data_IF_904490973714
#
_entry.id   IF_904490973714
#
_cell.length_a   1.000
_cell.length_b   1.000
_cell.length_c   1.000
_cell.angle_alpha   90.00
_cell.angle_beta   90.00
_cell.angle_gamma   90.00
#
_symmetry.space_group_name_H-M   'P 1'
#
loop_
_entity.id
_entity.type
_entity.pdbx_description
1 polymer ?
#
# COMPACT_ATOMS: atom_id res chain seq x y z
N UNK A 1 -20.88 -58.20 -29.51
CA UNK A 1 -20.63 -57.79 -30.83
C UNK A 1 -20.77 -56.52 -31.43
N UNK A 2 -19.79 -55.42 -31.20
CA UNK A 2 -19.75 -53.99 -31.70
C UNK A 2 -18.39 -53.40 -30.79
N UNK A 3 -17.49 -53.79 -31.91
CA UNK A 3 -16.28 -52.69 -31.84
C UNK A 3 -16.08 -51.22 -31.55
N UNK A 4 -15.46 -50.76 -30.64
CA UNK A 4 -15.43 -49.16 -30.92
C UNK A 4 -13.76 -48.66 -31.07
N UNK A 5 -13.29 -48.30 -31.94
CA UNK A 5 -12.13 -47.89 -33.00
C UNK A 5 -11.72 -46.79 -32.07
N UNK A 6 -10.06 -46.51 -31.80
CA UNK A 6 -9.59 -45.82 -31.36
C UNK A 6 -9.60 -44.46 -32.15
N UNK A 7 -9.68 -43.31 -32.02
CA UNK A 7 -9.68 -41.85 -32.53
C UNK A 7 -8.13 -41.37 -32.40
N UNK A 8 -7.63 -41.53 -33.43
CA UNK A 8 -6.23 -40.62 -33.11
C UNK A 8 -6.57 -39.10 -33.29
N UNK A 9 -6.24 -38.42 -32.35
CA UNK A 9 -5.72 -36.69 -32.36
C UNK A 9 -4.90 -36.45 -32.35
N UNK A 10 -4.23 -36.15 -33.69
CA UNK A 10 -3.10 -35.48 -34.73
C UNK A 10 -2.83 -34.00 -33.65
N UNK A 11 -2.14 -34.05 -33.46
CA UNK A 11 -1.55 -32.75 -32.84
C UNK A 11 -0.69 -32.02 -34.06
N UNK A 12 -1.47 -30.89 -34.79
CA UNK A 12 -1.30 -30.51 -35.33
C UNK A 12 -0.59 -28.76 -34.65
N UNK A 13 1.06 -28.87 -34.91
CA UNK A 13 1.77 -27.71 -34.20
C UNK A 13 1.45 -25.89 -34.33
N UNK A 14 1.57 -25.77 -32.81
CA UNK A 14 1.38 -24.51 -33.21
C UNK A 14 2.90 -23.71 -32.99
N UNK A 15 3.73 -23.90 -33.90
CA UNK A 15 5.17 -23.47 -33.47
C UNK A 15 5.28 -22.14 -34.25
N UNK A 16 4.66 -21.85 -35.05
CA UNK A 16 5.04 -20.62 -36.17
C UNK A 16 4.09 -19.34 -35.35
N UNK A 17 3.20 -19.33 -34.32
CA UNK A 17 3.00 -18.12 -34.04
C UNK A 17 3.87 -17.48 -32.52
N UNK A 18 4.01 -18.45 -32.01
CA UNK A 18 5.47 -18.40 -30.90
C UNK A 18 6.53 -17.86 -31.26
N UNK A 19 7.11 -18.38 -32.62
CA UNK A 19 8.58 -17.63 -33.11
C UNK A 19 8.43 -16.04 -33.88
N UNK A 20 6.87 -15.89 -34.07
CA UNK A 20 6.80 -14.97 -34.35
C UNK A 20 6.87 -13.79 -33.40
N UNK A 21 5.98 -14.02 -32.30
CA UNK A 21 6.28 -13.15 -30.68
C UNK A 21 7.74 -13.19 -30.49
N UNK A 22 7.99 -13.88 -30.29
CA UNK A 22 9.66 -13.89 -29.98
C UNK A 22 10.44 -12.87 -30.60
N UNK A 23 10.36 -13.10 -31.88
CA UNK A 23 11.54 -12.37 -32.68
C UNK A 23 10.25 -10.62 -32.60
N UNK A 24 9.24 -10.22 -32.13
CA UNK A 24 9.03 -9.51 -32.30
C UNK A 24 9.17 -8.33 -30.87
N UNK A 25 9.28 -9.50 -29.98
CA UNK A 25 10.35 -9.10 -28.47
C UNK A 25 11.33 -9.12 -28.91
N UNK A 26 12.01 -9.53 -29.48
CA UNK A 26 13.92 -9.69 -29.61
C UNK A 26 14.00 -8.08 -30.45
N UNK A 27 12.91 -7.72 -31.16
CA UNK A 27 12.94 -6.09 -31.95
C UNK A 27 12.83 -5.04 -31.06
N UNK A 28 12.38 -5.22 -29.47
CA UNK A 28 12.23 -4.12 -28.82
C UNK A 28 13.55 -4.56 -27.49
N UNK A 29 14.72 -3.84 -28.62
CA UNK A 29 15.56 -3.42 -28.28
C UNK A 29 16.20 -2.70 -26.69
N UNK A 30 15.73 -3.71 -25.20
CA UNK A 30 15.96 -3.25 -24.47
C UNK A 30 17.51 -3.03 -24.08
N UNK A 31 18.56 -3.04 -25.33
CA UNK A 31 19.98 -2.70 -25.09
C UNK A 31 20.24 -1.32 -24.25
N UNK A 32 19.69 -0.37 -23.90
CA UNK A 32 19.36 0.59 -23.64
C UNK A 32 19.36 1.24 -22.11
N UNK A 33 19.20 0.18 -21.53
CA UNK A 33 19.02 -0.14 -19.97
C UNK A 33 20.09 -1.20 -19.29
N UNK A 34 21.45 -1.39 -19.95
CA UNK A 34 22.57 -1.39 -19.31
C UNK A 34 23.24 0.13 -18.56
N UNK A 35 23.10 0.21 -17.19
CA UNK A 35 23.73 1.07 -16.64
C UNK A 35 25.06 0.80 -16.22
N UNK A 36 26.17 1.14 -17.27
CA UNK A 36 27.34 0.87 -17.04
C UNK A 36 27.94 0.99 -15.14
N UNK A 37 27.75 0.11 -14.57
CA UNK A 37 29.05 0.67 -13.28
C UNK A 37 29.95 1.20 -13.94
N UNK A 38 30.68 2.55 -13.55
CA UNK A 38 31.80 2.88 -13.62
C UNK A 38 32.83 1.75 -12.48
N UNK A 39 33.92 0.94 -13.21
CA UNK A 39 35.04 0.66 -12.49
C UNK A 39 35.93 1.63 -11.85
N UNK A 40 35.99 1.39 -10.86
CA UNK A 40 37.01 3.06 -10.45
C UNK A 40 38.69 2.40 -10.17
N UNK A 41 38.98 3.47 -11.28
CA UNK A 41 40.83 3.22 -11.57
C UNK A 41 41.18 4.72 -10.15
N UNK A 42 41.96 3.97 -9.69
CA UNK A 42 42.55 5.30 -8.34
C UNK A 42 43.91 6.41 -9.69
N UNK A 43 43.78 7.11 -10.53
CA UNK A 43 44.25 7.82 -11.35
C UNK A 43 44.82 9.30 -10.80
N UNK A 44 45.47 9.77 -10.66
CA UNK A 44 45.40 11.66 -10.54
C UNK A 44 46.22 12.13 -11.96
N UNK A 45 45.09 13.12 -12.05
CA UNK A 45 45.17 14.18 -12.31
C UNK A 45 43.98 15.63 -12.87
N UNK A 46 44.67 16.99 -12.55
CA UNK A 46 43.52 17.83 -12.91
C UNK A 46 42.83 18.57 -13.88
N UNK A 47 41.60 18.58 -13.93
CA UNK A 47 41.68 20.68 -14.73
C UNK A 47 39.78 20.70 -15.29
N UNK A 48 39.78 21.52 -14.89
CA UNK A 48 38.31 22.40 -14.64
C UNK A 48 37.58 22.46 -16.03
N UNK A 49 36.44 22.32 -16.44
CA UNK A 49 35.68 23.29 -17.13
C UNK A 49 34.11 23.41 -16.52
N UNK A 50 33.65 24.53 -16.55
CA UNK A 50 32.39 24.37 -15.57
C UNK A 50 30.97 24.41 -16.75
N UNK A 51 30.48 23.90 -16.39
CA UNK A 51 29.44 23.89 -17.05
C UNK A 51 27.48 23.34 -15.91
N UNK A 52 26.81 24.30 -16.20
CA UNK A 52 25.53 24.58 -15.04
C UNK A 52 24.67 23.47 -15.08
N UNK A 53 24.40 22.14 -14.55
CA UNK A 53 23.66 21.64 -14.25
C UNK A 53 23.66 21.09 -12.76
N UNK A 54 24.25 21.66 -12.06
CA UNK A 54 24.52 20.54 -10.80
C UNK A 54 24.03 21.19 -9.38
N UNK A 55 22.52 21.79 -9.22
CA UNK A 55 22.34 22.19 -8.55
C UNK A 55 21.43 21.46 -7.39
N UNK A 56 20.73 20.42 -7.82
CA UNK A 56 19.61 19.89 -7.39
C UNK A 56 20.34 18.41 -6.89
N UNK A 57 21.53 17.46 -7.44
CA UNK A 57 22.24 16.44 -7.15
C UNK A 57 23.02 16.81 -6.12
N UNK A 58 23.52 18.10 -5.93
CA UNK A 58 24.58 18.75 -4.53
C UNK A 58 23.86 18.98 -3.65
N UNK A 59 22.96 19.33 -4.09
CA UNK A 59 22.08 19.43 -3.01
C UNK A 59 21.83 18.44 -1.97
N UNK A 60 20.80 17.07 -2.34
CA UNK A 60 20.70 16.37 -1.77
C UNK A 60 22.40 15.18 -1.69
N UNK A 61 23.04 15.56 -1.91
CA UNK A 61 24.27 15.01 -1.17
C UNK A 61 24.43 15.62 -0.04
N UNK A 62 24.90 17.07 -0.13
CA UNK A 62 25.01 18.06 1.00
C UNK A 62 24.23 17.86 2.41
N UNK A 63 22.44 17.57 1.69
CA UNK A 63 22.38 17.21 2.61
C UNK A 63 21.95 15.89 3.53
N UNK A 64 22.44 15.00 2.78
CA UNK A 64 22.94 13.39 2.78
C UNK A 64 24.33 13.52 3.69
N UNK A 65 25.22 14.42 3.21
CA UNK A 65 26.64 14.50 4.36
C UNK A 65 26.25 15.35 5.36
N UNK A 66 25.56 15.91 5.85
CA UNK A 66 25.42 16.55 6.70
C UNK A 66 24.19 15.79 7.92
N UNK A 67 23.30 15.27 7.28
CA UNK A 67 22.73 14.01 8.17
C UNK A 67 23.05 12.27 8.65
N UNK A 68 24.27 12.64 7.55
CA UNK A 68 24.80 11.15 8.25
C UNK A 68 25.82 10.93 9.31
N UNK A 69 26.10 12.06 9.65
CA UNK A 69 26.91 12.19 10.94
C UNK A 69 26.06 12.58 12.57
N UNK A 70 24.53 12.39 12.41
CA UNK A 70 23.31 12.39 13.31
C UNK A 70 22.82 11.03 13.01
N UNK A 71 23.22 10.02 12.35
CA UNK A 71 22.42 8.60 12.17
C UNK A 71 23.12 7.24 12.57
N UNK A 72 23.73 7.15 13.55
CA UNK A 72 24.79 6.42 13.99
C UNK A 72 24.06 5.10 14.01
N UNK A 73 23.05 4.62 14.46
CA UNK A 73 22.08 3.44 14.89
C UNK A 73 20.42 3.04 14.24
N UNK A 74 20.59 1.97 14.59
CA UNK A 74 19.36 1.58 13.34
C UNK A 74 17.34 2.37 13.87
N UNK A 75 17.65 2.87 15.32
CA UNK A 75 16.41 2.72 16.02
C UNK A 75 16.09 4.98 15.41
N UNK A 76 17.34 5.39 15.23
CA UNK A 76 17.51 6.93 14.79
C UNK A 76 16.87 6.97 13.30
N UNK A 77 17.62 5.93 12.71
CA UNK A 77 17.06 5.61 11.44
C UNK A 77 15.94 5.37 11.02
N UNK A 78 15.46 4.36 11.94
CA UNK A 78 14.01 3.95 11.98
C UNK A 78 12.87 5.23 12.09
N UNK A 79 13.28 6.30 13.28
CA UNK A 79 12.59 7.36 13.80
C UNK A 79 12.24 7.98 12.36
N UNK A 80 13.82 8.46 11.42
CA UNK A 80 13.90 9.59 10.74
C UNK A 80 12.61 9.22 9.84
N UNK A 81 12.72 7.82 8.89
CA UNK A 81 12.29 7.80 8.27
C UNK A 81 10.97 7.53 8.47
N UNK A 82 10.72 7.13 9.11
CA UNK A 82 9.03 7.03 9.68
C UNK A 82 8.48 8.41 10.12
N UNK A 83 9.20 9.81 10.15
CA UNK A 83 9.04 10.79 11.12
C UNK A 83 7.75 11.08 10.56
N UNK A 84 7.56 11.68 9.42
CA UNK A 84 6.62 11.96 8.46
C UNK A 84 4.88 11.06 8.66
N UNK A 85 4.94 9.54 8.40
CA UNK A 85 4.31 9.07 8.49
C UNK A 85 3.46 9.16 10.43
N UNK A 86 4.39 9.04 11.26
CA UNK A 86 3.83 9.32 12.76
C UNK A 86 3.32 10.38 12.65
N UNK A 87 3.66 11.78 12.16
CA UNK A 87 3.24 12.85 12.62
C UNK A 87 1.80 12.80 11.59
N UNK A 88 1.52 12.21 10.68
CA UNK A 88 0.90 12.49 9.56
C UNK A 88 -0.02 11.31 10.31
N UNK A 89 0.21 10.27 11.36
CA UNK A 89 -0.53 9.41 11.94
C UNK A 89 -1.16 10.38 13.04
N UNK A 90 -0.25 11.07 13.91
CA UNK A 90 -0.88 11.95 14.99
C UNK A 90 -2.41 13.00 14.30
N UNK A 91 -1.85 13.47 13.28
CA UNK A 91 -2.85 14.56 12.69
C UNK A 91 -4.22 13.83 12.35
N UNK A 92 -4.03 12.82 12.16
CA UNK A 92 -5.63 11.67 11.72
C UNK A 92 -5.88 11.10 13.04
N UNK A 93 -5.09 10.62 13.71
CA UNK A 93 -5.92 10.43 15.38
C UNK A 93 -5.35 9.07 15.46
N UNK A 94 -4.83 8.39 14.16
CA UNK A 94 -4.24 7.21 14.25
C UNK A 94 -2.89 6.67 14.84
N UNK A 95 -2.23 7.71 15.80
CA UNK A 95 -0.72 7.52 16.28
C UNK A 95 -1.23 8.29 17.53
N UNK A 96 -1.78 7.70 18.64
CA UNK A 96 -1.66 7.76 20.37
C UNK A 96 -0.45 8.07 21.28
N UNK A 97 0.80 7.52 20.41
CA UNK A 97 2.07 7.67 21.28
C UNK A 97 2.36 8.92 21.39
N UNK A 98 3.15 9.25 22.18
CA UNK A 98 3.75 10.75 22.73
C UNK A 98 5.97 10.23 22.72
N UNK A 99 5.92 11.36 22.18
CA UNK A 99 7.87 11.14 22.18
C UNK A 99 8.40 10.72 20.29
N UNK A 100 7.49 10.86 19.19
CA UNK A 100 8.09 10.17 18.25
C UNK A 100 9.00 11.23 17.45
N UNK A 101 9.26 11.85 17.91
CA UNK A 101 10.74 13.20 17.60
C UNK A 101 12.03 12.94 18.87
N UNK A 102 11.37 11.86 19.47
CA UNK A 102 12.71 11.30 20.51
C UNK A 102 13.50 10.71 20.09
N UNK A 103 15.31 11.78 20.15
CA UNK A 103 16.18 10.79 19.71
C UNK A 103 16.71 9.71 21.06
N UNK A 104 15.91 9.23 21.83
CA UNK A 104 15.98 8.24 22.81
C UNK A 104 14.86 7.53 22.73
N UNK A 105 15.32 5.84 22.66
CA UNK A 105 13.65 4.98 22.48
C UNK A 105 13.04 4.89 24.40
N UNK A 106 13.96 5.11 25.34
CA UNK A 106 12.95 5.28 26.42
C UNK A 106 11.93 6.59 26.33
N UNK A 107 12.30 7.77 26.29
CA UNK A 107 11.17 8.90 25.66
C UNK A 107 10.39 8.53 25.30
N UNK A 108 9.73 7.29 24.48
CA UNK A 108 8.73 7.08 23.62
C UNK A 108 8.10 6.29 24.27
N UNK A 109 6.67 6.76 24.92
CA UNK A 109 5.38 6.70 25.70
C UNK A 109 4.05 6.68 24.97
N UNK A 110 3.15 5.66 25.81
CA UNK A 110 1.52 5.66 25.20
C UNK A 110 0.99 5.78 26.96
N UNK A 111 -0.02 6.80 26.50
CA UNK A 111 -0.69 7.44 27.66
C UNK A 111 -1.78 7.39 27.52
N UNK A 112 -3.04 6.77 28.20
CA UNK A 112 -4.48 6.44 27.82
C UNK A 112 -5.10 7.87 28.50
N UNK A 113 -4.41 8.89 28.85
CA UNK A 113 -5.13 9.84 29.48
C UNK A 113 -4.52 11.03 29.28
N UNK A 114 -4.06 10.73 27.53
CA UNK A 114 -3.44 11.96 26.84
C UNK A 114 -4.34 12.41 25.93
N UNK A 115 -4.35 13.90 25.06
CA UNK A 115 -5.43 14.64 24.45
C UNK A 115 -4.93 13.73 22.90
N UNK A 116 -4.00 12.78 22.40
CA UNK A 116 -3.59 12.19 21.47
C UNK A 116 -5.00 11.25 21.41
N UNK A 117 -4.83 10.47 22.44
CA UNK A 117 -5.66 8.77 22.70
C UNK A 117 -6.77 9.45 22.64
N UNK A 118 -7.66 10.64 23.70
CA UNK A 118 -8.54 10.96 23.52
C UNK A 118 -8.96 11.52 21.81
N UNK A 119 -8.37 12.13 21.27
CA UNK A 119 -9.00 12.37 19.73
C UNK A 119 -9.18 11.09 18.96
N UNK A 120 -7.79 10.01 18.87
CA UNK A 120 -8.31 8.83 18.16
C UNK A 120 -8.95 7.87 19.00
N UNK A 121 -9.72 7.87 19.92
CA UNK A 121 -10.99 7.60 20.83
C UNK A 121 -12.57 8.44 20.38
N UNK A 122 -12.16 9.17 20.23
CA UNK A 122 -13.45 9.60 19.66
C UNK A 122 -13.51 10.27 17.97
N UNK A 123 -12.43 9.70 17.43
CA UNK A 123 -12.51 9.21 16.16
C UNK A 123 -13.27 8.14 15.44
N UNK A 124 -12.89 7.14 16.65
CA UNK A 124 -12.88 5.92 16.68
C UNK A 124 -14.67 5.71 16.73
N UNK A 125 -15.27 6.09 18.08
CA UNK A 125 -16.31 6.11 17.96
C UNK A 125 -17.16 7.14 17.38
N UNK A 126 -16.94 7.93 16.61
CA UNK A 126 -17.23 8.57 15.75
C UNK A 126 -17.91 7.38 14.02
N UNK A 127 -16.44 7.09 13.96
CA UNK A 127 -16.37 6.21 12.95
C UNK A 127 -17.21 4.87 12.74
N UNK A 128 -17.48 4.06 14.06
CA UNK A 128 -18.18 3.13 14.69
C UNK A 128 -19.55 3.55 14.56
N UNK A 129 -20.22 4.74 15.34
CA UNK A 129 -21.06 5.18 15.44
C UNK A 129 -21.42 5.31 14.35
N UNK A 130 -21.03 5.91 12.94
CA UNK A 130 -21.69 6.05 11.20
C UNK A 130 -21.72 4.65 10.42
N UNK A 131 -20.66 3.78 11.20
CA UNK A 131 -21.30 2.56 10.44
C UNK A 131 -22.19 1.75 10.58
N UNK A 132 -22.64 2.00 11.83
CA UNK A 132 -23.64 1.51 13.17
C UNK A 132 -25.23 1.97 12.20
N UNK A 133 -24.93 3.56 12.06
CA UNK A 133 -26.04 3.82 11.29
C UNK A 133 -26.24 3.44 9.77
N UNK A 134 -24.90 3.32 9.27
CA UNK A 134 -24.71 2.91 7.80
C UNK A 134 -25.82 1.89 7.93
N UNK A 135 -25.17 0.45 8.73
CA UNK A 135 -25.99 -0.49 8.45
C UNK A 135 -27.68 -0.38 9.13
N UNK A 136 -27.85 0.64 9.51
CA UNK A 136 -29.33 0.49 10.03
C UNK A 136 -30.43 0.98 9.57
N UNK A 137 -29.74 1.66 8.31
CA UNK A 137 -30.21 2.01 6.84
C UNK A 137 -30.26 1.39 6.15
N UNK A 138 -29.48 0.61 5.69
CA UNK A 138 -29.36 -0.82 4.81
C UNK A 138 -30.22 -1.11 5.05
N UNK A 139 -30.43 -1.57 6.47
CA UNK A 139 -31.45 -2.81 6.94
C UNK A 139 -33.37 -2.54 6.17
N UNK A 140 -33.34 -1.04 6.48
CA UNK A 140 -34.49 -0.32 6.31
C UNK A 140 -34.92 -0.02 5.17
N UNK A 141 -33.79 0.01 3.94
CA UNK A 141 -33.75 0.50 2.42
C UNK A 141 -33.57 -0.95 1.70
N UNK A 142 -34.00 -0.65 0.63
CA UNK A 142 -33.54 -1.54 -0.58
C UNK A 142 -31.45 -1.33 -0.55
N UNK A 143 -30.86 -2.62 -0.75
CA UNK A 143 -29.58 -2.33 -0.75
C UNK A 143 -29.12 -2.09 -2.17
N UNK A 144 -28.18 -0.70 -1.26
CA UNK A 144 -27.90 0.55 -2.57
C UNK A 144 -26.11 -0.05 -2.54
N UNK A 145 -25.22 0.08 -3.77
CA UNK A 145 -23.96 0.05 -4.06
C UNK A 145 -23.77 1.30 -3.15
N UNK A 146 -24.01 2.01 -2.97
CA UNK A 146 -23.83 3.07 -2.17
C UNK A 146 -23.52 3.28 -1.04
N UNK A 147 -24.60 3.16 -0.07
CA UNK A 147 -24.72 1.91 1.08
C UNK A 147 -23.41 1.71 1.58
N UNK A 148 -23.53 0.35 0.77
CA UNK A 148 -22.80 -0.78 0.90
C UNK A 148 -21.22 -0.52 1.08
N UNK A 149 -20.95 0.52 -0.18
CA UNK A 149 -19.40 1.56 -0.19
C UNK A 149 -19.42 2.19 1.41
N UNK A 150 -20.24 2.72 1.69
CA UNK A 150 -20.21 4.20 3.32
C UNK A 150 -20.50 3.04 4.03
N UNK A 151 -20.88 1.99 4.43
CA UNK A 151 -20.77 0.71 5.65
C UNK A 151 -19.53 0.30 5.46
N UNK A 152 -19.03 -0.18 4.28
CA UNK A 152 -17.51 -0.57 3.85
C UNK A 152 -16.21 0.33 4.62
N UNK A 153 -16.25 1.39 4.23
CA UNK A 153 -15.70 2.69 4.29
C UNK A 153 -15.62 2.84 5.66
N UNK A 154 -16.72 3.51 6.74
CA UNK A 154 -16.76 3.63 8.07
C UNK A 154 -16.18 2.49 9.12
N UNK A 155 -16.84 0.86 8.54
CA UNK A 155 -16.33 -0.04 9.45
C UNK A 155 -15.07 -0.21 9.24
N UNK A 156 -14.06 0.04 7.71
CA UNK A 156 -12.50 -0.17 7.62
C UNK A 156 -12.29 0.95 8.66
N UNK A 157 -12.49 1.40 7.79
CA UNK A 157 -11.62 3.13 9.11
C UNK A 157 -11.44 2.81 10.69
N UNK A 158 -12.83 2.97 11.15
CA UNK A 158 -13.52 1.98 12.53
C UNK A 158 -12.19 1.13 13.43
N UNK A 159 -12.42 -0.04 12.35
CA UNK A 159 -11.36 -1.20 12.19
C UNK A 159 -10.08 -1.05 12.82
N UNK A 160 -9.24 -0.01 11.67
CA UNK A 160 -8.16 0.43 11.30
C UNK A 160 -7.44 1.72 12.76
N UNK A 161 -8.45 2.35 13.12
CA UNK A 161 -8.13 3.46 14.25
C UNK A 161 -8.49 2.40 15.45
N UNK A 162 -9.16 1.55 15.57
CA UNK A 162 -9.13 0.56 16.85
C UNK A 162 -7.73 0.04 16.71
N UNK A 163 -7.16 -0.40 15.79
CA UNK A 163 -5.74 -1.97 15.51
C UNK A 163 -4.95 -0.67 15.82
N UNK A 164 -5.16 0.26 15.25
CA UNK A 164 -3.80 1.48 15.52
C UNK A 164 -3.92 2.00 17.11
N UNK A 165 -4.88 2.13 17.52
CA UNK A 165 -4.54 2.65 19.12
C UNK A 165 -3.89 1.15 20.07
N UNK A 166 -4.38 0.07 19.35
CA UNK A 166 -3.81 -1.10 20.39
C UNK A 166 -2.16 -1.59 19.58
N UNK A 167 -1.98 -0.56 18.56
CA UNK A 167 -0.36 -0.58 18.26
C UNK A 167 0.33 0.23 18.78
N UNK A 168 -0.21 1.54 19.00
CA UNK A 168 0.03 2.11 19.85
C UNK A 168 0.88 1.97 21.72
N UNK A 169 -0.23 1.27 22.02
CA UNK A 169 0.25 0.13 23.18
C UNK A 169 1.14 -0.49 23.16
N UNK A 170 1.42 -1.16 22.41
CA UNK A 170 2.61 -1.64 22.23
C UNK A 170 4.14 -1.51 21.33
N UNK A 171 3.64 0.03 20.78
CA UNK A 171 4.49 0.43 20.14
C UNK A 171 5.93 0.43 20.78
N UNK A 172 6.57 0.92 22.36
CA UNK A 172 7.10 1.29 22.58
C UNK A 172 8.02 -0.06 23.39
N UNK A 173 7.45 -0.92 22.91
CA UNK A 173 7.50 -2.30 23.64
C UNK A 173 8.11 -2.76 22.38
N UNK A 174 8.14 -3.08 21.29
CA UNK A 174 8.36 -2.80 19.44
C UNK A 174 9.60 -2.47 19.44
N UNK A 175 10.04 -0.95 19.45
CA UNK A 175 11.14 0.22 19.53
C UNK A 175 12.36 -0.44 20.33
N UNK A 176 11.61 -0.74 21.69
CA UNK A 176 12.71 -1.33 22.67
C UNK A 176 13.15 -2.56 22.26
N UNK A 177 12.32 -3.48 21.07
CA UNK A 177 13.14 -5.08 20.68
C UNK A 177 13.79 -4.90 19.73
N UNK A 178 13.19 -4.33 18.54
CA UNK A 178 13.73 -3.25 17.52
C UNK A 178 15.64 -2.97 17.93
N UNK A 179 15.69 -1.73 18.56
CA UNK A 179 17.13 -1.14 19.02
C UNK A 179 17.74 -2.45 20.15
N UNK A 180 17.53 -3.53 20.54
CA UNK A 180 18.27 -4.39 20.88
C UNK A 180 18.51 -5.64 19.88
N UNK A 181 17.86 -5.78 18.73
CA UNK A 181 18.19 -6.36 17.90
C UNK A 181 20.03 -6.32 17.36
N UNK A 182 20.10 -4.77 17.56
CA UNK A 182 22.05 -4.38 17.14
C UNK A 182 22.25 -4.73 15.84
N UNK A 183 21.28 -4.59 14.81
CA UNK A 183 21.05 -4.52 13.04
C UNK A 183 22.13 -3.38 12.80
N UNK A 184 22.89 -2.43 13.26
CA UNK A 184 23.28 -1.19 13.31
C UNK A 184 24.45 -1.49 11.98
N UNK A 185 24.86 -2.25 11.53
CA UNK A 185 26.04 -2.47 10.64
C UNK A 185 24.77 -2.26 9.31
N UNK A 186 23.63 -2.79 8.97
CA UNK A 186 22.82 -3.08 8.22
C UNK A 186 21.83 -1.89 7.88
N UNK A 187 22.73 -0.79 8.16
CA UNK A 187 21.21 0.79 7.98
C UNK A 187 20.97 1.02 5.99
N UNK A 188 20.11 1.37 5.97
CA UNK A 188 19.94 1.73 4.31
C UNK A 188 19.43 3.44 4.31
N UNK A 189 20.55 4.15 4.19
CA UNK A 189 20.30 6.09 3.94
C UNK A 189 19.13 6.42 3.78
N UNK A 190 19.22 5.26 1.94
CA UNK A 190 18.00 5.68 1.35
C UNK A 190 16.58 5.45 1.68
N UNK A 191 16.66 4.42 3.00
CA UNK A 191 15.38 4.74 3.50
C UNK A 191 14.54 5.35 4.02
N UNK A 192 15.03 6.44 3.92
CA UNK A 192 14.41 8.20 4.39
C UNK A 192 13.34 8.88 2.94
N UNK A 193 14.32 8.31 1.96
CA UNK A 193 13.89 8.69 0.77
C UNK A 193 12.96 7.83 0.28
N UNK A 194 12.91 6.70 -0.02
CA UNK A 194 11.99 5.75 -0.37
C UNK A 194 10.72 6.24 0.76
N UNK A 195 10.84 6.17 2.33
CA UNK A 195 9.44 6.22 2.73
C UNK A 195 8.61 7.88 2.88
N UNK A 196 9.82 8.33 2.52
CA UNK A 196 9.21 10.00 1.91
C UNK A 196 8.46 10.24 1.01
N UNK A 197 9.02 9.67 -0.09
CA UNK A 197 8.92 9.41 -1.07
C UNK A 197 7.60 8.97 -1.49
N UNK A 198 6.86 7.78 -1.21
CA UNK A 198 6.32 6.78 -1.25
C UNK A 198 4.75 7.30 -0.38
N UNK A 199 4.95 8.27 0.57
CA UNK A 199 3.84 8.95 1.28
C UNK A 199 3.76 9.68 0.90
N UNK A 200 4.65 10.75 0.28
CA UNK A 200 3.98 11.89 -0.57
C UNK A 200 3.20 11.74 -1.95
N UNK A 201 4.13 10.78 -2.57
CA UNK A 201 3.14 10.08 -3.89
C UNK A 201 1.45 9.52 -3.47
N UNK A 202 1.39 8.98 -2.24
CA UNK A 202 -0.13 7.98 -2.28
C UNK A 202 -1.03 9.24 -1.53
N UNK A 203 -0.28 10.25 -0.43
CA UNK A 203 -0.86 11.11 0.39
C UNK A 203 -1.62 12.03 -1.00
N UNK A 204 -0.50 12.82 -2.17
CA UNK A 204 -1.30 13.46 -2.94
C UNK A 204 -2.30 12.88 -3.90
N UNK A 205 -1.87 11.29 -3.66
CA UNK A 205 -3.27 10.39 -5.31
C UNK A 205 -4.49 10.63 -4.01
N UNK A 206 -3.91 10.52 -2.51
CA UNK A 206 -5.56 10.69 -2.39
C UNK A 206 -6.22 11.82 -2.13
N UNK A 207 -5.55 12.59 -1.82
CA UNK A 207 -6.36 13.74 -2.17
C UNK A 207 -6.81 14.45 -3.40
N UNK A 208 -6.37 14.32 -4.54
CA UNK A 208 -6.62 14.01 -5.86
C UNK A 208 -8.07 13.16 -6.03
N UNK A 209 -8.10 11.87 -5.26
CA UNK A 209 -9.00 11.21 -5.64
C UNK A 209 -10.45 11.78 -4.64
N UNK A 210 -10.29 12.57 -3.60
CA UNK A 210 -10.98 12.89 -2.99
C UNK A 210 -11.72 14.11 -3.81
N UNK A 211 -11.03 15.01 -4.22
CA UNK A 211 -11.55 16.07 -5.04
C UNK A 211 -12.29 15.66 -5.98
N UNK A 212 -11.87 14.88 -6.71
CA UNK A 212 -12.56 13.96 -8.07
C UNK A 212 -14.04 13.37 -7.22
N UNK A 213 -14.10 13.19 -6.29
CA UNK A 213 -15.00 12.21 -5.46
C UNK A 213 -15.92 13.02 -4.72
N UNK A 214 -15.75 14.57 -4.61
CA UNK A 214 -16.32 15.70 -4.16
C UNK A 214 -16.90 16.20 -5.26
N UNK A 215 -16.67 16.38 -6.42
CA UNK A 215 -16.97 16.98 -7.76
C UNK A 215 -17.93 16.41 -8.54
N UNK A 216 -17.94 15.05 -8.40
CA UNK A 216 -18.90 13.86 -8.92
C UNK A 216 -20.17 13.71 -7.74
N UNK A 217 -19.79 13.86 -6.62
CA UNK A 217 -20.75 14.01 -6.02
C UNK A 217 -21.64 15.03 -5.62
N UNK A 218 -21.03 16.05 -6.05
CA UNK A 218 -22.44 17.64 -6.13
C UNK A 218 -22.54 17.88 -7.12
N UNK A 219 -22.39 17.24 -8.10
CA UNK A 219 -22.75 16.90 -9.54
C UNK A 219 -24.56 16.09 -9.22
N UNK A 220 -24.16 14.72 -9.02
CA UNK A 220 -25.26 14.18 -8.32
C UNK A 220 -26.00 14.83 -7.05
N UNK A 221 -25.84 15.48 -6.23
CA UNK A 221 -26.65 16.44 -5.30
C UNK A 221 -27.15 17.20 -6.40
N UNK A 222 -26.97 17.83 -7.06
CA UNK A 222 -27.57 19.00 -8.26
C UNK A 222 -28.87 18.49 -8.85
N UNK A 223 -29.43 17.09 -8.64
CA UNK A 223 -30.62 16.83 -9.40
C UNK A 223 -31.95 17.49 -9.34
N UNK A 224 -32.08 18.14 -10.40
CA UNK A 224 -33.30 19.28 -11.17
C UNK A 224 -34.14 19.24 -9.79
N UNK A 225 -33.24 20.52 -8.88
CA UNK A 225 -34.22 20.98 -8.03
C UNK A 225 -34.85 22.67 -8.60
N UNK A 226 -35.61 22.76 -8.78
CA UNK A 226 -36.27 24.29 -9.51
C UNK A 226 -36.01 25.38 -8.47
N UNK A 227 -35.92 25.63 -7.02
CA UNK A 227 -35.38 26.37 -6.27
C UNK A 227 -34.17 26.76 -6.15
N UNK A 228 -33.70 28.17 -5.58
CA UNK A 228 -32.22 28.35 -5.18
C UNK A 228 -31.96 27.65 -3.98
N UNK A 229 -31.84 26.76 -3.55
CA UNK A 229 -31.69 25.84 -2.56
C UNK A 229 -29.92 26.19 -2.25
N UNK A 230 -29.68 26.11 -1.14
CA UNK A 230 -28.19 26.37 -0.73
C UNK A 230 -27.09 25.27 -1.59
N UNK A 231 -26.66 25.24 -2.31
CA UNK A 231 -25.84 24.44 -2.87
C UNK A 231 -25.30 23.44 -1.57
N UNK A 232 -24.27 24.19 -0.94
CA UNK A 232 -23.50 23.24 0.41
C UNK A 232 -24.17 22.29 1.49
N UNK A 233 -25.80 22.85 1.49
CA UNK A 233 -27.05 22.18 2.16
C UNK A 233 -27.33 20.85 1.34
N UNK A 234 -27.70 21.04 -0.12
CA UNK A 234 -28.00 19.43 -0.64
C UNK A 234 -27.10 18.51 -0.18
N UNK A 235 -25.57 19.04 -1.20
CA UNK A 235 -24.24 18.17 -0.86
C UNK A 235 -23.93 17.48 0.56
N UNK A 236 -24.46 18.31 1.23
CA UNK A 236 -24.29 17.80 3.17
C UNK A 236 -25.22 16.91 3.02
N UNK A 237 -26.64 17.06 3.23
CA UNK A 237 -27.90 15.84 3.09
C UNK A 237 -27.75 14.70 1.50
N UNK A 238 -27.16 15.07 0.93
CA UNK A 238 -26.82 14.24 -0.10
C UNK A 238 -25.74 12.94 0.73
N UNK A 239 -24.91 13.85 0.66
CA UNK A 239 -23.30 13.22 1.61
C UNK A 239 -23.48 12.71 3.13
N UNK A 240 -23.97 13.10 3.86
CA UNK A 240 -24.51 12.68 5.09
C UNK A 240 -25.72 12.40 5.45
N UNK A 241 -26.44 11.26 4.49
CA UNK A 241 -27.98 11.32 4.35
C UNK A 241 -28.33 10.36 5.68
N UNK A 242 -27.52 9.65 6.39
CA UNK A 242 -27.89 9.10 7.45
C UNK A 242 -27.35 9.84 8.34
N UNK A 243 -26.84 11.21 8.72
CA UNK A 243 -27.28 11.73 9.99
C UNK A 243 -28.36 12.92 10.04
N UNK A 244 -28.91 13.08 8.59
CA UNK A 244 -30.47 14.07 8.79
C UNK A 244 -31.45 12.99 8.91
N UNK A 245 -31.15 12.10 8.50
CA UNK A 245 -32.55 10.87 8.80
C UNK A 245 -32.74 10.58 10.47
N UNK A 246 -31.92 10.95 11.13
CA UNK A 246 -32.31 10.93 12.52
C UNK A 246 -33.06 12.24 13.22
N UNK A 247 -32.97 13.05 12.28
CA UNK A 247 -33.75 13.95 12.96
C UNK A 247 -33.03 15.38 13.03
N UNK A 248 -31.66 15.31 12.84
CA UNK A 248 -30.75 16.68 12.99
C UNK A 248 -31.01 17.33 12.27
N UNK A 249 -31.35 18.63 12.20
CA UNK A 249 -31.82 19.51 11.52
C UNK A 249 -30.09 20.31 11.18
N UNK A 250 -30.14 20.77 9.59
CA UNK A 250 -28.75 21.25 9.44
C UNK A 250 -28.35 22.71 10.22
N UNK A 251 -27.01 22.41 10.54
CA UNK A 251 -26.64 23.98 10.51
C UNK A 251 -25.44 24.18 9.98
N UNK A 252 -24.69 25.25 9.43
CA UNK A 252 -23.24 25.47 8.89
C UNK A 252 -22.48 25.11 9.64
N UNK A 253 -22.41 25.16 11.01
CA UNK A 253 -20.79 25.14 11.83
C UNK A 253 -21.10 23.23 11.70
N UNK A 254 -22.43 22.49 11.54
CA UNK A 254 -22.51 20.90 11.75
C UNK A 254 -21.85 20.93 10.57
N UNK A 255 -22.02 21.33 9.38
CA UNK A 255 -22.04 20.70 8.20
C UNK A 255 -20.25 20.82 7.95
N UNK A 256 -19.26 22.19 8.37
CA UNK A 256 -17.85 22.16 8.45
C UNK A 256 -17.84 21.52 9.23
N UNK A 257 -18.08 21.24 10.34
CA UNK A 257 -17.26 20.04 11.40
C UNK A 257 -17.04 18.75 10.56
N UNK A 258 -18.65 18.46 9.91
CA UNK A 258 -18.52 16.81 8.94
C UNK A 258 -17.66 16.60 8.04
N UNK A 259 -17.78 17.43 7.26
CA UNK A 259 -16.40 18.23 6.11
C UNK A 259 -14.63 18.23 6.45
N UNK A 260 -14.83 18.50 7.48
CA UNK A 260 -13.36 17.87 8.52
C UNK A 260 -13.38 16.74 8.25
N UNK A 261 -14.22 16.24 9.76
CA UNK A 261 -14.25 14.99 9.83
C UNK A 261 -14.04 13.94 8.75
N UNK A 262 -15.00 14.00 7.67
CA UNK A 262 -14.57 13.18 6.71
C UNK A 262 -13.62 13.49 5.54
N UNK A 263 -12.96 15.21 5.91
CA UNK A 263 -11.19 15.20 5.29
C UNK A 263 -10.49 13.98 6.51
N UNK A 264 -9.86 14.18 7.22
CA UNK A 264 -9.87 13.18 8.17
C UNK A 264 -10.06 11.36 8.00
N UNK A 265 -10.98 11.09 7.86
CA UNK A 265 -11.88 9.76 7.35
C UNK A 265 -10.70 9.19 6.20
N UNK A 266 -11.14 10.13 5.00
CA UNK A 266 -10.16 9.99 3.95
C UNK A 266 -8.69 9.60 4.15
N UNK A 267 -7.86 10.64 4.73
CA UNK A 267 -6.65 10.27 5.22
C UNK A 267 -6.44 9.37 5.59
N UNK A 268 -7.40 8.75 6.87
CA UNK A 268 -7.48 7.55 7.45
C UNK A 268 -7.37 6.10 6.58
N UNK A 269 -8.24 6.16 5.69
CA UNK A 269 -8.36 5.41 4.83
C UNK A 269 -7.08 5.08 4.08
N UNK A 270 -6.48 6.16 4.05
CA UNK A 270 -4.86 5.32 2.96
C UNK A 270 -3.73 5.69 4.08
N UNK A 271 -3.96 5.60 5.16
CA UNK A 271 -2.99 6.08 6.03
C UNK A 271 -2.66 4.77 6.60
N UNK A 272 -3.40 3.86 6.89
CA UNK A 272 -2.84 2.17 6.71
C UNK A 272 -1.70 1.61 6.00
N UNK A 273 -2.22 1.69 4.99
CA UNK A 273 -1.48 1.07 3.56
C UNK A 273 -0.25 1.75 3.41
N UNK A 274 -0.08 3.21 4.04
CA UNK A 274 1.24 4.10 3.83
C UNK A 274 2.31 3.85 5.01
N UNK A 275 1.67 3.49 6.31
CA UNK A 275 2.17 3.02 7.03
C UNK A 275 2.71 1.12 7.16
N UNK A 276 2.07 0.53 6.63
CA UNK A 276 2.37 -0.61 5.77
C UNK A 276 3.65 -0.55 4.79
N UNK A 277 3.54 -0.01 3.88
CA UNK A 277 4.15 0.42 3.31
C UNK A 277 6.15 0.78 3.37
N UNK A 278 6.00 1.77 4.60
CA UNK A 278 6.89 2.10 5.05
C UNK A 278 7.67 0.55 6.31
N UNK A 279 7.19 0.20 6.82
CA UNK A 279 7.50 -0.74 7.36
C UNK A 279 8.24 -1.92 6.34
N UNK A 280 7.11 -2.00 5.31
CA UNK A 280 7.33 -2.81 3.84
C UNK A 280 9.25 -2.61 3.72
N UNK A 281 9.25 -1.35 3.28
CA UNK A 281 10.47 -1.10 2.85
C UNK A 281 11.69 -0.92 4.25
N UNK A 282 11.68 -0.53 5.57
CA UNK A 282 12.41 -0.61 6.81
C UNK A 282 12.92 -2.12 6.77
N UNK A 283 12.03 -3.36 7.02
CA UNK A 283 12.55 -4.33 7.06
C UNK A 283 13.09 -5.24 5.69
N UNK A 284 12.57 -4.64 4.16
CA UNK A 284 13.21 -5.64 3.45
C UNK A 284 14.77 -4.85 3.06
N UNK A 285 14.45 -3.70 3.53
CA UNK A 285 16.36 -2.90 3.64
C UNK A 285 17.13 -3.90 4.37
N UNK A 286 16.64 -4.15 5.52
CA UNK A 286 17.48 -4.78 6.26
C UNK A 286 18.18 -6.16 6.04
N UNK A 287 17.16 -6.95 5.44
CA UNK A 287 17.79 -8.27 4.70
C UNK A 287 18.22 -8.13 3.58
N UNK A 288 17.65 -7.19 2.54
CA UNK A 288 18.61 -6.91 1.41
C UNK A 288 20.19 -6.47 1.79
N UNK A 289 20.37 -6.02 3.16
CA UNK A 289 21.75 -5.26 3.42
C UNK A 289 22.64 -6.82 3.76
N UNK A 290 22.31 -7.44 4.99
CA UNK A 290 22.75 -8.97 5.08
C UNK A 290 22.58 -9.61 3.42
N UNK A 291 22.03 -9.88 2.25
CA UNK A 291 21.92 -10.58 1.24
C UNK A 291 23.31 -10.17 0.83
N UNK A 292 23.51 -8.79 1.07
CA UNK A 292 24.77 -7.83 0.13
C UNK A 292 25.83 -8.42 0.33
N UNK A 293 25.94 -8.66 1.94
CA UNK A 293 26.79 -9.11 2.68
C UNK A 293 27.37 -10.97 2.49
N UNK A 294 26.29 -11.38 2.47
CA UNK A 294 25.88 -12.89 1.98
C UNK A 294 26.82 -13.01 0.98
N UNK A 295 26.25 -12.48 -0.17
CA UNK A 295 26.46 -12.44 -1.83
C UNK A 295 28.39 -11.64 -1.71
N UNK A 296 28.87 -10.59 -1.29
CA UNK A 296 29.94 -10.23 -1.64
C UNK A 296 30.85 -11.11 -0.70
N UNK A 297 31.24 -12.20 0.38
CA UNK A 297 31.33 -13.15 1.11
C UNK A 297 31.79 -14.20 0.31
N UNK A 298 30.84 -15.02 -0.68
CA UNK A 298 31.03 -16.08 -1.27
C UNK A 298 31.99 -16.62 -1.92
N UNK A 299 32.74 -15.71 -2.44
CA UNK A 299 33.94 -15.87 -3.31
C UNK A 299 35.16 -15.51 -2.16
N UNK A 300 35.30 -15.50 -1.07
CA UNK A 300 36.02 -15.31 -0.21
C UNK A 300 36.39 -16.08 1.05
N UNK A 301 37.30 -17.03 0.90
CA UNK A 301 38.08 -17.50 2.11
C UNK A 301 37.43 -17.15 3.49
N UNK A 302 36.20 -17.11 4.02
CA UNK A 302 35.76 -16.38 5.35
C UNK A 302 35.92 -17.66 6.11
N UNK A 303 36.44 -17.50 7.61
CA UNK A 303 36.16 -18.49 8.45
C UNK A 303 35.28 -18.44 8.89
N UNK A 304 34.39 -20.38 10.03
CA UNK A 304 33.37 -20.43 9.91
C UNK A 304 32.78 -19.46 10.97
N UNK A 305 33.43 -18.60 11.89
CA UNK A 305 32.56 -17.52 13.07
C UNK A 305 32.29 -16.39 11.87
N UNK A 306 32.56 -16.04 10.59
CA UNK A 306 32.02 -15.29 10.13
C UNK A 306 30.64 -15.84 9.56
N UNK A 307 30.65 -16.73 9.08
CA UNK A 307 29.24 -17.54 8.38
C UNK A 307 28.59 -17.81 9.79
N UNK A 308 28.60 -18.16 10.82
CA UNK A 308 27.94 -18.28 12.62
C UNK A 308 27.77 -16.87 12.62
N UNK A 309 28.03 -15.56 12.77
CA UNK A 309 27.68 -14.59 12.88
C UNK A 309 27.01 -13.71 12.06
N UNK A 310 27.01 -14.23 10.69
CA UNK A 310 25.64 -13.64 9.62
C UNK A 310 24.30 -14.59 9.89
N UNK A 311 24.53 -15.64 10.01
CA UNK A 311 23.13 -16.45 10.03
C UNK A 311 22.68 -15.65 11.44
N UNK A 312 23.04 -15.57 12.84
CA UNK A 312 23.14 -15.09 13.62
C UNK A 312 22.33 -13.87 13.64
N UNK A 313 23.00 -12.60 12.43
CA UNK A 313 22.42 -11.11 12.28
C UNK A 313 21.17 -11.86 11.09
N UNK A 314 21.10 -12.17 10.41
CA UNK A 314 19.67 -13.02 9.60
C UNK A 314 18.68 -13.65 11.18
N UNK A 315 19.27 -14.02 12.06
CA UNK A 315 18.17 -14.82 13.18
C UNK A 315 17.41 -13.57 13.85
N UNK A 316 18.26 -12.39 14.03
CA UNK A 316 17.48 -11.35 14.49
C UNK A 316 16.56 -10.35 13.93
N UNK A 317 17.19 -10.16 12.52
CA UNK A 317 16.26 -9.92 11.29
C UNK A 317 15.14 -10.42 11.25
N UNK A 318 14.89 -12.01 11.11
CA UNK A 318 13.66 -12.97 11.16
C UNK A 318 12.85 -12.54 12.63
N UNK A 319 13.51 -12.43 13.66
CA UNK A 319 12.51 -12.03 14.67
C UNK A 319 12.52 -10.18 14.94
N UNK A 320 12.95 -9.76 14.15
CA UNK A 320 12.62 -8.38 14.27
C UNK A 320 11.25 -8.41 13.15
N UNK A 321 11.48 -8.69 12.13
CA UNK A 321 10.03 -8.95 11.45
C UNK A 321 8.90 -9.80 11.77
N UNK A 322 9.18 -11.01 12.46
CA UNK A 322 7.97 -11.56 13.46
C UNK A 322 7.35 -10.28 14.31
N UNK A 323 8.32 -10.00 15.20
CA UNK A 323 7.83 -8.64 16.08
C UNK A 323 7.46 -8.04 15.62
N UNK A 324 6.89 -7.30 14.33
CA UNK A 324 6.34 -5.91 13.67
C UNK A 324 4.96 -6.83 13.03
N UNK A 325 5.16 -8.27 12.06
CA UNK A 325 4.12 -8.68 12.37
C UNK A 325 2.81 -9.09 13.04
N UNK A 326 3.46 -9.94 14.53
CA UNK A 326 2.73 -9.72 15.62
C UNK A 326 1.97 -8.70 16.06
N UNK A 327 2.50 -6.89 15.90
CA UNK A 327 2.18 -6.15 15.94
C UNK A 327 0.86 -5.38 15.12
N UNK A 328 1.07 -5.83 13.44
CA UNK A 328 0.74 -5.08 12.83
C UNK A 328 -0.29 -6.33 11.46
N UNK A 329 -0.15 -7.17 11.99
CA UNK A 329 -0.94 -8.39 11.09
C UNK A 329 -2.71 -8.18 11.17
N UNK A 330 -2.93 -7.48 12.25
CA UNK A 330 -4.80 -6.65 12.12
C UNK A 330 -4.86 -6.03 10.87
N UNK A 331 -3.97 -4.84 10.92
CA UNK A 331 -3.58 -3.69 10.31
C UNK A 331 -3.83 -4.40 8.64
N UNK A 332 -2.41 -4.83 8.49
CA UNK A 332 -2.43 -5.72 7.01
C UNK A 332 -4.19 -6.19 6.73
N UNK A 333 -4.73 -7.30 7.58
CA UNK A 333 -5.48 -8.11 6.75
C UNK A 333 -6.74 -7.04 6.50
N UNK A 334 -6.79 -5.85 7.47
CA UNK A 334 -8.00 -4.83 7.11
C UNK A 334 -7.28 -3.89 6.26
N UNK A 335 -6.53 -3.68 5.41
CA UNK A 335 -5.91 -3.33 4.30
C UNK A 335 -6.38 -3.70 3.70
N UNK A 336 -5.79 -5.23 3.01
CA UNK A 336 -6.26 -6.12 2.32
C UNK A 336 -7.88 -6.18 2.03
N UNK A 337 -8.82 -6.42 3.09
CA UNK A 337 -9.91 -6.81 2.33
C UNK A 337 -10.67 -5.07 2.44
N UNK A 338 -10.26 -4.43 3.01
CA UNK A 338 -10.59 -2.76 2.28
C UNK A 338 -9.99 -2.44 1.27
N UNK A 339 -9.06 -3.06 0.53
CA UNK A 339 -8.37 -2.87 -0.43
C UNK A 339 -9.37 -3.12 -1.84
N UNK A 340 -9.36 -4.87 -1.40
CA UNK A 340 -10.31 -5.63 -2.44
C UNK A 340 -11.74 -5.55 -2.43
N UNK A 341 -12.49 -4.45 -1.34
CA UNK A 341 -13.73 -4.27 -1.38
C UNK A 341 -13.60 -3.37 -2.56
N UNK A 342 -12.64 -2.49 -2.36
CA UNK A 342 -13.02 -1.37 -3.34
C UNK A 342 -12.86 -1.20 -4.76
N UNK A 343 -11.50 -2.55 -4.72
CA UNK A 343 -11.12 -2.85 -6.17
C UNK A 343 -12.60 -3.35 -6.92
N UNK A 344 -12.85 -3.99 -6.43
CA UNK A 344 -14.49 -4.89 -6.71
C UNK A 344 -15.75 -4.13 -6.66
N UNK A 345 -15.35 -2.95 -6.29
CA UNK A 345 -16.77 -1.83 -6.32
C UNK A 345 -16.53 -0.80 -7.26
N UNK A 346 -15.03 -0.23 -7.38
CA UNK A 346 -14.93 0.99 -8.45
C UNK A 346 -15.43 0.23 -10.14
N UNK A 347 -15.17 -1.11 -10.16
CA UNK A 347 -14.72 -1.83 -11.36
C UNK A 347 -16.22 -2.15 -11.76
N UNK A 348 -16.97 -2.68 -10.65
CA UNK A 348 -18.58 -2.90 -10.67
C UNK A 348 -19.28 -1.44 -11.14
N UNK A 349 -18.88 -0.24 -10.95
CA UNK A 349 -19.18 1.53 -11.15
C UNK A 349 -18.84 1.44 -12.78
N UNK A 350 -17.50 1.23 -12.61
CA UNK A 350 -17.02 1.20 -14.06
C UNK A 350 -17.47 0.86 -15.20
N UNK A 351 -17.61 -0.82 -15.18
CA UNK A 351 -18.40 -1.09 -16.09
C UNK A 351 -19.55 -0.64 -16.06
N UNK A 352 -20.88 -0.59 -14.89
CA UNK A 352 -22.09 -0.04 -15.29
C UNK A 352 -22.05 1.15 -15.56
N UNK A 353 -21.41 1.74 -15.36
CA UNK A 353 -21.33 3.51 -16.22
C UNK A 353 -21.22 3.50 -17.46
N UNK A 354 -20.02 2.63 -17.93
CA UNK A 354 -19.83 2.66 -19.23
C UNK A 354 -21.02 2.13 -20.09
N UNK A 355 -21.53 1.54 -19.77
CA UNK A 355 -22.78 0.70 -20.54
C UNK A 355 -24.01 1.88 -20.69
N UNK A 356 -24.01 2.63 -19.93
CA UNK A 356 -24.77 3.84 -19.42
C UNK A 356 -24.83 5.09 -20.70
N UNK A 357 -23.53 5.17 -21.22
CA UNK A 357 -23.46 6.03 -21.63
C UNK A 357 -23.82 5.74 -23.73
N UNK A 358 -25.22 5.77 -23.77
CA UNK A 358 -25.46 6.47 -25.06
C UNK A 358 -26.50 7.83 -23.93
N UNK A 359 -25.66 8.89 -24.68
CA UNK A 359 -25.97 10.29 -24.20
C UNK A 359 -27.46 10.16 -24.62
N UNK A 360 -28.73 9.47 -23.79
CA UNK A 360 -29.57 10.16 -24.38
C UNK A 360 -30.65 10.61 -23.59
N UNK A 361 -30.74 12.05 -23.66
CA UNK A 361 -31.35 12.79 -23.27
C UNK A 361 -30.44 13.55 -21.96
N UNK A 362 -29.80 14.68 -22.01
CA UNK A 362 -29.62 14.82 -20.50
C UNK A 362 -30.58 15.05 -19.41
N UNK A 363 -30.58 14.35 -18.43
CA UNK A 363 -32.11 14.43 -17.61
C UNK A 363 -32.31 15.51 -17.18
N UNK A 364 -31.80 16.65 -17.17
CA UNK A 364 -31.54 17.94 -16.51
C UNK A 364 -31.21 19.14 -17.91
N UNK A 365 -32.18 20.00 -18.36
CA UNK A 365 -31.94 20.78 -19.45
C UNK A 365 -30.96 22.05 -19.43
N UNK A 366 -31.16 22.41 -17.56
CA UNK A 366 -30.27 23.58 -16.47
C UNK A 366 -29.06 23.05 -16.12
N UNK A 367 -28.80 22.01 -16.07
CA UNK A 367 -27.58 22.16 -15.45
C UNK A 367 -26.55 22.40 -16.19
N UNK A 368 -25.26 23.03 -15.29
CA UNK A 368 -24.40 23.86 -15.60
C UNK A 368 -23.27 22.21 -16.06
N UNK A 369 -23.05 22.57 -17.45
CA UNK A 369 -21.63 21.56 -18.06
C UNK A 369 -20.53 21.77 -16.35
N UNK A 370 -20.26 20.55 -15.68
CA UNK A 370 -19.34 19.99 -14.88
C UNK A 370 -17.99 20.93 -15.97
N UNK A 371 -16.77 20.89 -14.52
CA UNK A 371 -15.51 21.30 -15.36
C UNK A 371 -14.67 20.30 -16.04
N UNK A 372 -15.75 19.41 -16.39
CA UNK A 372 -15.49 18.09 -17.43
C UNK A 372 -16.33 18.26 -18.59
N UNK A 373 -17.63 18.84 -18.47
CA UNK A 373 -18.26 18.70 -19.71
C UNK A 373 -19.22 17.16 -19.53
N UNK A 374 -19.68 16.62 -18.41
CA UNK A 374 -20.04 15.76 -18.24
C UNK A 374 -19.47 14.38 -17.95
N UNK A 375 -18.23 14.34 -18.10
CA UNK A 375 -17.97 13.07 -17.96
C UNK A 375 -16.82 13.12 -16.58
N UNK A 376 -17.98 13.17 -15.55
CA UNK A 376 -17.23 13.83 -14.16
C UNK A 376 -17.32 12.43 -13.43
N UNK A 377 -18.11 11.78 -13.40
CA UNK A 377 -18.80 10.47 -12.92
C UNK A 377 -17.25 9.24 -13.52
N UNK A 378 -17.23 9.86 -15.07
CA UNK A 378 -16.41 8.65 -15.34
C UNK A 378 -14.86 8.93 -15.05
N UNK A 379 -14.38 9.84 -15.48
CA UNK A 379 -13.42 10.24 -14.86
C UNK A 379 -12.85 9.95 -13.34
N UNK A 380 -14.14 10.03 -12.36
CA UNK A 380 -13.75 9.93 -11.22
C UNK A 380 -13.74 8.20 -10.28
N UNK A 381 -14.61 7.56 -11.50
CA UNK A 381 -15.10 6.38 -11.28
C UNK A 381 -13.66 5.42 -11.49
N UNK A 382 -13.37 6.34 -13.14
CA UNK A 382 -11.88 5.45 -13.72
C UNK A 382 -10.55 5.61 -12.81
N UNK A 383 -10.28 7.26 -12.48
CA UNK A 383 -8.86 7.78 -11.28
C UNK A 383 -9.41 6.89 -10.13
N UNK A 384 -10.60 6.89 -9.43
CA UNK A 384 -10.18 5.68 -8.26
C UNK A 384 -9.78 4.08 -8.08
N UNK A 385 -10.85 4.31 -9.30
CA UNK A 385 -9.68 2.49 -9.82
C UNK A 385 -8.60 2.29 -9.76
N UNK A 386 -8.04 3.32 -10.37
CA UNK A 386 -6.46 3.42 -10.81
C UNK A 386 -5.94 3.68 -8.93
N UNK A 387 -6.37 4.19 -8.51
CA UNK A 387 -5.51 4.95 -7.15
C UNK A 387 -5.60 3.60 -6.28
N UNK A 388 -7.26 3.01 -6.15
CA UNK A 388 -6.94 1.56 -4.86
C UNK A 388 -6.10 0.41 -5.55
N UNK A 389 -6.72 0.40 -7.17
CA UNK A 389 -5.03 -1.07 -7.08
C UNK A 389 -3.75 -0.65 -7.21
N UNK A 390 -3.86 0.84 -7.74
CA UNK A 390 -2.17 1.20 -7.28
C UNK A 390 -1.51 0.93 -6.04
N UNK A 391 -2.36 1.73 -5.08
CA UNK A 391 -2.10 1.50 -3.92
C UNK A 391 -2.12 0.02 -3.06
N UNK A 392 -3.29 -1.03 -3.51
CA UNK A 392 -3.24 -2.19 -3.30
C UNK A 392 -1.85 -3.24 -3.64
N UNK A 393 -1.25 -2.85 -5.02
CA UNK A 393 -0.27 -2.66 -5.83
C UNK A 393 0.99 -2.61 -4.84
N UNK A 394 0.73 -1.56 -4.37
CA UNK A 394 2.18 -1.32 -3.47
C UNK A 394 2.33 -1.67 -2.42
N UNK A 395 1.44 -1.69 -1.74
CA UNK A 395 1.30 -2.52 0.02
C UNK A 395 1.92 -4.21 -0.51
N UNK A 396 1.03 -5.03 -1.33
CA UNK A 396 1.54 -6.24 -2.24
C UNK A 396 2.79 -6.19 -2.22
N UNK A 397 3.17 -5.28 -2.98
CA UNK A 397 4.86 -5.96 -3.92
C UNK A 397 5.96 -5.27 -2.75
N UNK A 398 6.00 -4.19 -2.22
CA UNK A 398 6.29 -3.70 -1.44
C UNK A 398 6.67 -4.88 -0.46
N UNK A 399 5.68 -5.28 0.72
CA UNK A 399 5.64 -6.20 1.70
C UNK A 399 5.93 -7.39 1.34
N UNK A 400 5.68 -8.07 0.06
CA UNK A 400 6.05 -9.24 -0.83
C UNK A 400 7.85 -9.41 -0.91
N UNK A 401 8.23 -8.23 -0.72
CA UNK A 401 9.62 -7.91 -1.24
C UNK A 401 10.95 -8.76 0.14
N UNK A 402 9.65 -8.81 1.61
CA UNK A 402 10.49 -9.21 2.65
C UNK A 402 10.67 -10.25 2.29
N UNK A 403 9.73 -11.44 1.99
CA UNK A 403 9.98 -12.50 1.81
C UNK A 403 10.39 -13.17 0.64
N UNK A 404 10.96 -12.26 -0.71
CA UNK A 404 11.64 -12.24 -1.33
C UNK A 404 13.08 -12.18 -0.81
N UNK A 405 13.52 -11.28 -0.27
CA UNK A 405 14.68 -11.04 0.17
C UNK A 405 14.97 -11.82 1.07
N UNK A 406 14.19 -12.36 2.15
CA UNK A 406 14.58 -13.34 2.99
C UNK A 406 14.79 -14.44 2.76
N UNK A 407 14.41 -14.81 1.24
CA UNK A 407 14.46 -16.12 0.68
C UNK A 407 15.86 -15.93 -0.45
N UNK A 408 16.18 -14.94 -0.62
CA UNK A 408 17.66 -14.68 -1.56
C UNK A 408 18.86 -14.96 -0.38
N UNK A 409 19.65 -15.36 0.26
CA UNK A 409 21.13 -15.97 0.71
C UNK A 409 20.84 -17.22 0.45
N UNK A 410 20.11 -18.09 -0.18
CA UNK A 410 19.84 -19.44 -0.06
C UNK A 410 20.73 -19.70 -1.47
N UNK A 411 20.65 -18.73 -2.55
CA UNK A 411 21.51 -19.09 -3.75
C UNK A 411 22.82 -18.91 -3.28
N UNK A 412 22.89 -17.64 -2.74
CA UNK A 412 24.35 -17.18 -2.76
C UNK A 412 25.63 -18.08 -2.11
N UNK A 413 24.55 -18.99 -0.56
CA UNK A 413 25.09 -19.91 -0.12
C UNK A 413 25.54 -21.20 -0.51
N UNK A 414 24.53 -21.36 -1.65
CA UNK A 414 24.97 -22.75 -2.13
C UNK A 414 26.17 -22.45 -3.89
N UNK A 415 26.53 -21.27 -3.98
CA UNK A 415 27.54 -20.62 -4.87
C UNK A 415 28.74 -20.72 -4.35
N UNK A 416 29.08 -21.48 -2.96
CA UNK A 416 30.19 -21.32 -1.93
C UNK A 416 31.27 -22.50 -2.34
N UNK A 417 32.27 -22.69 -2.83
CA UNK A 417 32.91 -23.67 -2.90
C UNK A 417 33.28 -25.02 -1.60
N UNK A 418 33.30 -25.83 -2.47
CA UNK A 418 32.70 -27.56 -1.50
C UNK A 418 34.39 -27.23 0.15
N UNK A 419 35.64 -26.22 -0.86
CA UNK A 419 36.54 -26.58 -0.05
C UNK A 419 36.48 -25.60 0.94
N UNK A 420 35.90 -24.14 0.99
CA UNK A 420 35.39 -23.46 1.56
C UNK A 420 34.10 -23.60 2.79
N UNK A 421 33.27 -24.64 2.42
CA UNK A 421 32.00 -24.81 2.63
C UNK A 421 32.15 -25.30 4.18
N UNK A 422 31.24 -24.84 5.22
CA UNK A 422 31.63 -25.57 6.67
C UNK A 422 29.91 -25.53 7.27
N UNK A 423 29.99 -26.45 8.08
CA UNK A 423 28.95 -26.63 8.90
C UNK A 423 27.59 -25.17 9.48
N UNK A 424 28.46 -24.33 8.92
CA UNK A 424 27.52 -23.29 9.57
C UNK A 424 26.70 -22.42 8.24
N UNK A 425 27.56 -22.67 6.93
CA UNK A 425 26.73 -22.31 5.88
C UNK A 425 25.46 -23.37 5.46
N UNK A 426 25.82 -24.66 5.86
CA UNK A 426 24.84 -25.63 6.03
C UNK A 426 23.61 -25.52 6.75
N UNK A 427 23.93 -24.84 8.17
CA UNK A 427 23.02 -24.36 8.50
C UNK A 427 22.01 -23.42 8.33
N UNK A 428 22.77 -22.40 7.88
CA UNK A 428 22.30 -21.30 7.58
C UNK A 428 21.53 -21.31 6.42
N UNK A 429 21.71 -22.22 5.27
CA UNK A 429 20.68 -22.65 3.96
C UNK A 429 19.43 -23.36 4.97
N UNK A 430 20.20 -24.33 5.68
CA UNK A 430 18.33 -25.06 6.11
C UNK A 430 17.51 -23.89 7.20
N UNK A 431 18.26 -22.65 7.67
CA UNK A 431 17.14 -22.07 8.42
C UNK A 431 16.56 -21.18 7.54
N UNK A 432 16.89 -20.85 6.90
CA UNK A 432 16.70 -20.13 4.97
C UNK A 432 15.12 -20.82 4.70
N UNK A 433 15.44 -22.03 4.30
CA UNK A 433 13.97 -22.36 3.75
C UNK A 433 13.23 -23.45 4.47
N UNK A 434 13.90 -23.59 6.09
CA UNK A 434 12.74 -23.80 7.08
C UNK A 434 11.85 -23.04 7.58
N UNK A 435 12.03 -21.74 7.45
CA UNK A 435 11.18 -20.47 7.87
C UNK A 435 10.65 -19.30 7.06
N UNK A 436 9.30 -19.67 7.06
CA UNK A 436 8.68 -18.57 6.53
C UNK A 436 8.53 -17.02 6.76
N UNK A 437 9.42 -16.01 6.30
CA UNK A 437 9.59 -14.81 6.65
C UNK A 437 9.12 -13.94 5.97
N UNK A 438 7.95 -13.53 6.23
CA UNK A 438 6.96 -12.78 5.25
C UNK A 438 5.77 -12.06 6.72
N UNK A 439 5.43 -11.16 6.12
CA UNK A 439 4.11 -10.31 7.04
C UNK A 439 2.97 -10.77 6.49
N UNK A 440 1.93 -11.04 7.57
CA UNK A 440 0.65 -11.66 7.22
C UNK A 440 -1.23 -11.35 7.64
N UNK A 441 -1.56 -11.53 7.16
CA UNK A 441 -2.87 -11.01 7.54
C UNK A 441 -3.54 -11.82 8.28
N UNK A 442 -3.11 -11.42 9.86
CA UNK A 442 -3.70 -12.17 10.56
C UNK A 442 -3.44 -13.52 11.00
N UNK A 443 -2.44 -13.93 10.00
CA UNK A 443 -1.85 -15.34 10.03
C UNK A 443 -2.74 -16.54 9.08
N UNK A 444 -4.14 -15.48 8.68
CA UNK A 444 -4.81 -16.26 7.73
C UNK A 444 -3.76 -16.52 6.27
N UNK A 445 -2.96 -15.87 5.90
CA UNK A 445 -2.10 -15.03 4.55
C UNK A 445 -1.11 -14.77 4.73
N UNK A 446 -0.03 -15.16 3.84
CA UNK A 446 1.43 -14.43 3.83
C UNK A 446 1.00 -13.54 2.56
N UNK A 447 2.31 -12.38 2.70
CA UNK A 447 1.99 -11.62 1.73
C UNK A 447 3.14 -11.98 1.33
N UNK A 448 3.20 -12.87 -0.19
CA UNK A 448 4.17 -12.80 -0.87
C UNK A 448 3.96 -12.69 -2.35
N UNK A 449 4.70 -12.80 -3.36
CA UNK A 449 4.28 -12.57 -5.02
C UNK A 449 3.50 -13.15 -5.10
N UNK A 450 3.57 -15.00 -4.88
CA UNK A 450 2.55 -15.64 -5.27
C UNK A 450 1.08 -15.66 -4.72
N UNK A 451 0.74 -14.66 -3.56
CA UNK A 451 -0.73 -14.33 -3.26
C UNK A 451 -0.94 -12.93 -3.78
N UNK A 452 -0.21 -12.35 -4.20
CA UNK A 452 -0.46 -10.82 -5.03
C UNK A 452 -0.91 -11.62 -6.67
N UNK A 453 -0.13 -12.37 -7.49
CA UNK A 453 -0.61 -13.00 -8.50
C UNK A 453 -2.03 -13.77 -8.09
N UNK A 454 -2.30 -14.46 -7.56
CA UNK A 454 -3.82 -14.77 -7.22
C UNK A 454 -4.58 -14.27 -7.23
N UNK A 455 -4.57 -13.27 -5.88
CA UNK A 455 -5.34 -12.27 -6.37
C UNK A 455 -5.62 -11.55 -7.14
N UNK A 456 -5.00 -11.27 -8.01
CA UNK A 456 -4.80 -10.79 -8.93
C UNK A 456 -5.81 -11.21 -10.21
N UNK A 457 -5.15 -12.34 -10.53
CA UNK A 457 -5.87 -13.37 -11.19
C UNK A 457 -7.33 -13.86 -10.86
N UNK A 458 -7.73 -13.71 -9.60
CA UNK A 458 -9.26 -13.62 -9.12
C UNK A 458 -10.26 -12.62 -9.84
N UNK A 459 -9.81 -11.47 -9.39
CA UNK A 459 -10.52 -10.24 -9.51
C UNK A 459 -10.11 -10.25 -11.47
N UNK A 460 -9.51 -10.81 -11.89
CA UNK A 460 -9.71 -10.77 -13.30
C UNK A 460 -10.77 -11.34 -14.19
N UNK A 461 -10.54 -12.65 -13.38
CA UNK A 461 -11.40 -14.09 -13.61
C UNK A 461 -12.68 -13.35 -13.13
N UNK A 462 -12.91 -13.21 -12.02
CA UNK A 462 -14.33 -12.73 -11.28
C UNK A 462 -15.09 -11.29 -12.52
N UNK A 463 -14.80 -10.74 -13.34
CA UNK A 463 -14.74 -9.88 -13.69
C UNK A 463 -15.40 -10.18 -15.22
N UNK A 464 -14.17 -11.40 -16.11
CA UNK A 464 -15.03 -11.82 -16.82
C UNK A 464 -15.90 -12.36 -16.99
N UNK A 465 -16.16 -12.97 -15.84
CA UNK A 465 -17.18 -13.70 -15.93
C UNK A 465 -18.80 -13.13 -15.42
N UNK A 466 -18.35 -11.41 -14.67
CA UNK A 466 -19.87 -10.42 -14.94
C UNK A 466 -19.74 -9.97 -15.82
N UNK A 467 -18.78 -9.86 -17.23
CA UNK A 467 -18.87 -9.47 -18.77
C UNK A 467 -19.36 -10.18 -19.23
N UNK A 468 -19.64 -11.42 -19.19
CA UNK A 468 -20.14 -12.55 -20.21
C UNK A 468 -21.54 -12.74 -20.01
N UNK A 469 -22.19 -12.39 -18.36
CA UNK A 469 -23.36 -12.45 -17.79
C UNK A 469 -24.25 -11.04 -18.29
N UNK A 470 -23.80 -10.28 -17.92
CA UNK A 470 -24.45 -8.66 -18.61
C UNK A 470 -24.27 -8.81 -20.04
N UNK A 471 -23.54 -9.60 -20.95
CA UNK A 471 -23.80 -9.26 -22.18
C UNK A 471 -24.36 -10.39 -22.42
N UNK A 472 -24.46 -11.49 -21.94
CA UNK A 472 -25.68 -12.51 -22.29
C UNK A 472 -27.48 -11.52 -22.20
N UNK A 473 -27.55 -11.39 -21.09
CA UNK A 473 -28.45 -10.68 -20.96
C UNK A 473 -29.08 -9.39 -22.07
N UNK A 474 -27.65 -8.79 -22.57
CA UNK A 474 -28.41 -8.12 -23.93
C UNK A 474 -28.75 -8.88 -25.25
N UNK A 475 -28.31 -10.10 -25.57
CA UNK A 475 -28.43 -10.82 -26.65
C UNK A 475 -30.22 -11.70 -26.01
N UNK A 476 -30.43 -11.74 -25.01
CA UNK A 476 -32.08 -11.63 -24.68
C UNK A 476 -33.23 -10.96 -25.11
N UNK A 477 -32.63 -9.45 -25.03
CA UNK A 477 -33.13 -7.88 -25.10
C UNK A 477 -33.48 -7.46 -26.40
N UNK A 478 -32.99 -7.84 -27.22
CA UNK A 478 -33.11 -7.57 -28.28
C UNK A 478 -33.80 -8.69 -29.41
#
# INVERSE_FOLDING_TARGET
MNEIKPISITVQSTDRSYSKLYNDLEKLNFKALHLKYPTINYGNKESATTSKTRGKWTLCKAIQGHESDDINDQYSLFQHSMKWVLICGQCVGMNPVSGILEKEVSNIKFKYFSWRFLYGALLCFFQITASILCLFKLYRTFVSVRLLALLSFYSAIGINTFSFIRIGKKWPALLLSMYKTNLDEYIDLNLKVKCTAAMGIMLILAIVEHILSLISNMIRGLHCQDEPYNFYRAYLEHSFSWLFEIGIPFSLPLGIVMQVINLICIISWSYSDFFIVCIGFYLTSILEKINTKVTSSRDKCMPPAFWKQLREDYTQAGRLVRNFDNAINGVIFTSYANNLFFICLQMFNVLSHRYKEKPSAAPCPNLPSGPFGGYENVIYFTYSLSFVLGRFLAVSLITSGIHTASNEPASALYDIPSTMYCSEVQRFIEQVHGDTLALSGLQFFYVTKSLVLTVASTIVTYELVLLQFNGEEMVHKN
#
